data_IF_840183165018
#
_entry.id   IF_840183165018
#
_cell.length_a   1.000
_cell.length_b   1.000
_cell.length_c   1.000
_cell.angle_alpha   90.00
_cell.angle_beta   90.00
_cell.angle_gamma   90.00
#
_symmetry.space_group_name_H-M   'P 1'
#
loop_
_entity.id
_entity.type
_entity.pdbx_description
1 polymer ?
#
# COMPACT_ATOMS: atom_id res chain seq x y z
N UNK A 1 16.46 24.42 13.28
CA UNK A 1 15.83 25.35 14.27
C UNK A 1 16.93 25.20 15.46
N UNK A 2 17.03 25.97 16.33
CA UNK A 2 18.08 26.39 17.53
C UNK A 2 17.36 26.06 18.44
N UNK A 3 17.90 25.23 19.48
CA UNK A 3 17.37 24.64 20.59
C UNK A 3 18.05 25.68 21.61
N UNK A 4 17.18 26.44 22.61
CA UNK A 4 17.87 27.13 23.95
C UNK A 4 17.48 26.61 24.96
N UNK A 5 18.21 26.23 25.84
CA UNK A 5 17.78 25.41 26.88
C UNK A 5 18.25 26.17 28.18
N UNK A 6 17.08 26.70 28.87
CA UNK A 6 17.73 27.84 29.93
C UNK A 6 18.68 27.22 31.10
N UNK A 7 19.19 28.04 31.81
CA UNK A 7 20.01 27.49 32.75
C UNK A 7 19.52 27.31 33.61
N UNK A 8 18.50 27.52 34.37
CA UNK A 8 17.40 27.92 35.71
C UNK A 8 16.40 26.49 35.49
N UNK A 9 17.08 25.62 34.25
CA UNK A 9 15.99 24.29 34.11
C UNK A 9 16.10 23.60 35.16
N UNK A 10 15.40 23.25 35.46
CA UNK A 10 15.37 22.25 37.32
C UNK A 10 14.50 20.88 36.57
N UNK A 11 15.95 19.71 37.52
CA UNK A 11 15.85 18.37 37.58
C UNK A 11 14.60 17.96 38.44
N UNK A 12 14.53 16.81 38.54
CA UNK A 12 13.20 16.07 39.66
C UNK A 12 13.79 15.96 40.91
N UNK A 13 15.27 16.13 40.92
CA UNK A 13 16.08 15.86 42.13
C UNK A 13 16.14 18.03 42.61
N UNK A 14 15.31 18.88 42.18
CA UNK A 14 15.55 20.61 42.53
C UNK A 14 16.84 20.89 41.90
N UNK A 15 18.14 19.98 41.35
CA UNK A 15 19.27 20.66 40.81
C UNK A 15 18.85 21.57 39.87
N UNK A 16 19.37 22.67 39.08
CA UNK A 16 19.79 23.39 37.79
C UNK A 16 20.99 23.12 37.35
N UNK A 17 20.50 23.06 35.59
CA UNK A 17 21.21 23.35 34.46
C UNK A 17 22.85 24.26 34.47
N UNK A 18 22.50 25.48 35.24
CA UNK A 18 23.57 26.40 35.78
C UNK A 18 24.02 26.80 34.87
N UNK A 19 23.98 26.59 33.32
CA UNK A 19 24.52 27.15 32.32
C UNK A 19 23.87 27.07 30.97
N UNK A 20 23.14 27.97 30.28
CA UNK A 20 22.86 28.17 29.04
C UNK A 20 23.05 27.03 28.27
N UNK A 21 22.43 26.16 27.40
CA UNK A 21 22.69 24.62 26.61
C UNK A 21 22.14 25.61 24.58
N UNK A 22 23.02 26.17 24.06
CA UNK A 22 22.44 26.30 22.46
C UNK A 22 22.67 25.09 21.95
N UNK A 23 22.32 24.64 21.00
CA UNK A 23 22.41 23.49 20.35
C UNK A 23 21.11 23.61 19.17
N UNK A 24 22.22 23.78 17.82
CA UNK A 24 21.93 23.56 16.56
C UNK A 24 21.11 22.68 16.02
N UNK A 25 20.02 22.23 15.93
CA UNK A 25 19.52 21.17 15.44
C UNK A 25 18.96 21.51 13.82
N UNK A 26 19.29 19.98 13.68
CA UNK A 26 18.62 19.79 11.83
C UNK A 26 17.94 18.72 11.68
N UNK A 27 16.51 19.05 11.81
CA UNK A 27 15.62 18.39 11.08
C UNK A 27 15.90 18.37 9.56
N UNK A 28 15.97 17.32 8.76
CA UNK A 28 15.84 17.60 6.98
C UNK A 28 14.29 16.88 6.67
N UNK A 29 14.07 17.26 5.94
CA UNK A 29 12.62 17.19 5.32
C UNK A 29 12.40 16.02 5.12
N UNK A 30 11.45 14.65 5.35
CA UNK A 30 11.04 13.50 5.30
C UNK A 30 11.27 13.61 4.15
N UNK A 31 11.79 12.54 3.06
CA UNK A 31 11.69 12.35 1.77
C UNK A 31 10.43 11.81 1.48
N UNK A 32 9.66 12.54 0.14
CA UNK A 32 8.16 12.23 -0.13
C UNK A 32 7.86 10.40 -0.41
N UNK A 33 7.17 10.01 0.58
CA UNK A 33 7.29 8.48 0.12
C UNK A 33 5.04 8.05 -0.08
N UNK A 34 4.86 7.46 -0.79
CA UNK A 34 3.69 6.92 -0.70
C UNK A 34 3.65 5.45 -1.07
N UNK A 35 2.81 4.47 -0.29
CA UNK A 35 3.08 2.94 -0.35
C UNK A 35 1.67 2.63 -0.02
N UNK A 36 1.57 1.30 -0.41
CA UNK A 36 0.14 0.51 0.05
C UNK A 36 0.54 0.12 1.34
N UNK A 37 -0.36 0.16 2.33
CA UNK A 37 -0.42 -0.74 3.36
C UNK A 37 0.00 -1.85 4.01
N UNK A 38 -0.79 -2.51 2.93
CA UNK A 38 -1.38 -4.11 2.64
C UNK A 38 -0.89 -4.54 1.49
N UNK A 39 -0.19 -5.65 1.55
CA UNK A 39 0.58 -6.20 0.04
C UNK A 39 -0.52 -7.47 -0.24
N UNK A 40 -1.67 -7.49 0.37
CA UNK A 40 -2.48 -8.74 -0.31
C UNK A 40 -3.75 -8.48 0.92
N UNK A 41 -5.02 -8.12 0.24
CA UNK A 41 -6.12 -8.17 1.19
C UNK A 41 -7.54 -8.81 0.31
N UNK A 42 -8.17 -9.63 1.10
CA UNK A 42 -9.34 -9.53 -0.07
C UNK A 42 -10.56 -8.42 0.84
N UNK A 43 -10.89 -8.32 0.01
CA UNK A 43 -11.91 -6.97 -0.40
C UNK A 43 -13.60 -7.65 -0.04
N UNK A 44 -14.27 -7.58 1.20
CA UNK A 44 -15.37 -7.18 1.21
C UNK A 44 -16.44 -6.97 0.27
N UNK A 45 -17.04 -7.10 -0.88
CA UNK A 45 -17.77 -6.68 -1.91
C UNK A 45 -18.45 -5.22 -1.30
N UNK A 46 -18.74 -5.11 0.04
CA UNK A 46 -19.55 -4.25 0.52
C UNK A 46 -19.45 -3.65 1.76
N UNK A 47 -18.37 -3.68 2.65
CA UNK A 47 -18.01 -3.34 3.91
C UNK A 47 -16.50 -2.68 4.00
N UNK A 48 -15.32 -2.85 3.17
CA UNK A 48 -14.41 -2.16 2.89
C UNK A 48 -13.84 -1.00 3.31
N UNK A 49 -13.25 -0.37 3.64
CA UNK A 49 -12.94 0.68 3.89
C UNK A 49 -12.45 1.73 2.43
N UNK A 50 -11.75 0.46 1.83
CA UNK A 50 -11.24 0.69 0.88
C UNK A 50 -9.65 0.00 0.84
N UNK A 51 -8.76 0.45 -0.58
CA UNK A 51 -6.93 0.14 -0.09
C UNK A 51 -6.65 1.02 0.40
N UNK A 52 -5.73 0.75 1.57
CA UNK A 52 -5.09 1.55 2.52
C UNK A 52 -3.66 1.70 2.09
N UNK A 53 -3.48 3.13 2.07
CA UNK A 53 -2.41 3.66 1.57
C UNK A 53 -1.42 4.55 2.55
N UNK A 54 -0.35 4.31 3.01
CA UNK A 54 0.58 5.19 3.99
C UNK A 54 1.40 6.58 2.71
N UNK A 55 1.32 7.61 3.51
CA UNK A 55 1.73 8.88 2.30
C UNK A 55 2.78 9.52 3.82
N UNK A 56 3.78 10.52 3.46
CA UNK A 56 4.70 11.35 4.00
C UNK A 56 4.71 12.27 2.97
N UNK A 57 4.35 13.38 3.28
CA UNK A 57 4.76 14.89 1.80
C UNK A 57 4.80 14.44 0.43
N UNK A 58 3.33 13.64 0.29
CA UNK A 58 2.83 13.12 -1.14
C UNK A 58 1.47 13.75 -0.97
N UNK A 59 0.73 14.55 -1.47
CA UNK A 59 -0.41 15.63 -1.83
C UNK A 59 -0.89 14.15 -3.07
N UNK A 60 -0.76 13.58 -3.72
CA UNK A 60 -1.64 12.55 -4.93
C UNK A 60 -0.98 11.70 -5.13
N UNK A 61 -1.88 10.96 -5.52
CA UNK A 61 -0.72 9.75 -6.37
C UNK A 61 -2.11 9.11 -7.37
N UNK A 62 -0.86 8.55 -8.71
CA UNK A 62 -1.77 8.23 -9.71
C UNK A 62 -2.34 6.53 -9.15
N UNK A 63 -2.89 5.60 -9.42
CA UNK A 63 -3.54 4.40 -9.29
C UNK A 63 -4.03 4.16 -10.66
N UNK A 64 -3.32 2.70 -11.20
CA UNK A 64 -4.23 1.87 -12.34
C UNK A 64 -4.07 0.51 -11.50
N UNK A 65 -5.44 0.59 -11.73
CA UNK A 65 -5.93 -1.29 -11.34
C UNK A 65 -6.36 -1.54 -12.39
N UNK A 66 -5.76 -3.04 -12.52
CA UNK A 66 -5.31 -3.94 -13.39
C UNK A 66 -6.23 -5.62 -12.55
N UNK A 67 -7.43 -5.67 -14.16
CA UNK A 67 -8.28 -6.88 -13.51
C UNK A 67 -7.18 -7.98 -13.89
N UNK A 68 -6.81 -9.19 -13.25
CA UNK A 68 -6.07 -10.42 -13.28
C UNK A 68 -6.63 -11.54 -14.06
N UNK A 69 -6.08 -12.03 -15.65
CA UNK A 69 -7.50 -13.07 -16.51
C UNK A 69 -7.53 -13.76 -15.78
N UNK A 70 -8.07 -14.43 -15.64
CA UNK A 70 -9.03 -15.94 -15.29
C UNK A 70 -7.67 -16.99 -15.21
N UNK A 71 -7.43 -17.48 -16.76
CA UNK A 71 -6.39 -18.01 -17.12
C UNK A 71 -5.31 -17.75 -16.60
N UNK A 72 -4.50 -16.97 -16.33
CA UNK A 72 -3.33 -16.18 -15.97
C UNK A 72 -3.56 -15.98 -14.29
N UNK A 73 -4.00 -16.61 -13.90
CA UNK A 73 -4.11 -16.41 -12.18
C UNK A 73 -3.43 -17.58 -11.34
N UNK A 74 -2.93 -18.62 -11.73
CA UNK A 74 -1.72 -19.48 -11.89
C UNK A 74 -0.25 -18.78 -11.70
N UNK A 75 -0.32 -18.39 -12.82
CA UNK A 75 1.28 -17.73 -13.19
C UNK A 75 1.30 -16.02 -12.40
N UNK A 76 0.53 -15.49 -12.42
CA UNK A 76 0.45 -14.31 -11.68
C UNK A 76 0.40 -14.59 -9.79
N UNK A 77 -0.08 -15.38 -9.22
CA UNK A 77 0.07 -16.04 -7.97
C UNK A 77 1.89 -16.42 -7.98
N UNK A 78 2.58 -17.43 -8.95
CA UNK A 78 3.44 -17.57 -8.77
C UNK A 78 5.06 -16.20 -8.92
N UNK A 79 4.43 -15.25 -9.28
CA UNK A 79 5.33 -13.91 -9.76
C UNK A 79 5.30 -12.87 -8.84
N UNK A 80 3.73 -12.82 -8.57
CA UNK A 80 3.42 -11.62 -7.52
C UNK A 80 2.83 -12.42 -5.89
N UNK A 81 3.32 -13.01 -5.32
CA UNK A 81 3.49 -13.71 -4.03
C UNK A 81 3.25 -12.59 -3.00
N UNK A 82 3.61 -11.87 -3.40
CA UNK A 82 4.00 -10.46 -2.00
C UNK A 82 3.23 -9.04 -2.98
N UNK A 83 2.57 -7.77 -2.73
CA UNK A 83 2.90 -7.16 -3.23
C UNK A 83 3.73 -6.24 -2.41
N UNK A 84 4.27 -4.72 -3.75
CA UNK A 84 5.51 -4.54 -2.68
C UNK A 84 6.15 -3.19 -3.30
N UNK A 85 7.23 -2.56 -3.08
CA UNK A 85 7.67 -1.73 -4.67
C UNK A 85 8.52 -2.28 -5.68
N UNK A 86 8.16 -1.70 -6.62
CA UNK A 86 8.48 -2.77 -7.75
C UNK A 86 9.06 -1.65 -8.62
N UNK A 87 10.30 -1.90 -9.45
CA UNK A 87 10.74 -1.36 -10.41
C UNK A 87 9.69 -1.44 -11.95
N UNK A 88 10.27 -0.50 -12.70
CA UNK A 88 9.70 -0.64 -14.23
C UNK A 88 9.86 -1.83 -14.60
N UNK A 89 11.17 -2.81 -14.57
CA UNK A 89 11.58 -3.12 -15.48
C UNK A 89 10.71 -4.83 -14.62
N UNK A 90 10.79 -4.74 -13.36
CA UNK A 90 10.13 -6.21 -12.93
C UNK A 90 8.66 -6.58 -13.24
N UNK A 91 7.87 -5.41 -13.63
CA UNK A 91 6.21 -5.44 -14.36
C UNK A 91 6.59 -5.67 -15.59
N UNK A 92 8.20 -5.31 -16.39
CA UNK A 92 7.91 -5.94 -17.90
C UNK A 92 8.75 -6.69 -18.34
N UNK A 93 9.55 -7.07 -17.33
CA UNK A 93 10.48 -8.73 -17.81
C UNK A 93 9.83 -10.04 -18.15
N UNK A 94 10.14 -10.57 -19.49
CA UNK A 94 10.05 -11.96 -19.48
C UNK A 94 11.19 -12.60 -19.66
N UNK A 95 12.00 -12.21 -18.25
CA UNK A 95 13.08 -13.25 -18.28
C UNK A 95 12.58 -14.58 -16.83
N UNK A 96 13.33 -15.31 -16.49
CA UNK A 96 13.32 -16.11 -15.94
C UNK A 96 12.01 -16.65 -15.27
N UNK A 97 11.04 -17.00 -16.80
CA UNK A 97 9.53 -17.63 -16.50
C UNK A 97 8.94 -16.51 -16.01
N UNK A 98 9.34 -15.34 -15.87
CA UNK A 98 7.97 -14.53 -16.10
C UNK A 98 6.96 -13.82 -16.69
N UNK A 99 5.94 -13.21 -16.58
CA UNK A 99 5.13 -12.86 -17.64
C UNK A 99 5.10 -10.94 -17.72
N UNK A 100 5.14 -10.47 -18.36
CA UNK A 100 4.93 -9.08 -18.22
C UNK A 100 3.50 -8.79 -17.42
N UNK A 101 2.98 -7.43 -16.99
CA UNK A 101 1.91 -7.78 -16.26
C UNK A 101 0.90 -7.89 -17.55
N UNK A 102 1.16 -6.95 -18.69
CA UNK A 102 -0.10 -6.78 -19.70
C UNK A 102 -0.46 -8.17 -20.41
N UNK A 103 0.58 -9.14 -20.38
CA UNK A 103 0.13 -10.70 -20.46
C UNK A 103 -0.51 -11.40 -19.42
N UNK A 104 -0.20 -10.45 -18.14
CA UNK A 104 -0.92 -11.11 -16.77
C UNK A 104 -2.77 -11.20 -16.88
N UNK A 105 -3.04 -9.39 -16.84
CA UNK A 105 -3.92 -8.43 -16.57
C UNK A 105 -4.32 -7.25 -17.47
N UNK A 106 -5.78 -6.78 -17.56
CA UNK A 106 -5.93 -5.93 -18.28
C UNK A 106 -5.89 -4.93 -17.12
N UNK A 107 -5.97 -3.71 -17.70
CA UNK A 107 -6.44 -1.87 -17.20
C UNK A 107 -7.92 -1.95 -17.24
N UNK A 108 -8.24 -1.65 -15.80
CA UNK A 108 -9.77 -1.61 -16.58
C UNK A 108 -10.05 0.11 -15.42
N UNK A 109 -9.32 0.27 -14.80
CA UNK A 109 -9.52 1.87 -14.31
C UNK A 109 -8.27 2.46 -14.16
N UNK A 110 -7.86 3.69 -14.24
CA UNK A 110 -7.26 4.70 -13.62
C UNK A 110 -7.37 5.94 -13.21
N UNK A 111 -6.71 6.49 -12.08
CA UNK A 111 -7.39 7.67 -11.33
C UNK A 111 -6.57 8.44 -10.61
N UNK A 112 -6.29 9.81 -10.59
CA UNK A 112 -5.59 10.30 -9.16
C UNK A 112 -6.02 10.81 -8.23
N UNK A 113 -5.56 10.01 -7.36
CA UNK A 113 -6.08 10.31 -5.65
C UNK A 113 -5.74 10.93 -4.84
N UNK A 114 -6.23 12.38 -4.30
CA UNK A 114 -5.72 13.16 -3.44
C UNK A 114 -5.39 12.34 -1.82
N UNK A 115 -4.10 12.73 -1.49
CA UNK A 115 -4.13 12.11 -0.09
C UNK A 115 -3.95 13.34 0.69
N UNK A 116 -4.46 13.37 2.29
CA UNK A 116 -4.92 13.79 2.97
C UNK A 116 -3.04 14.57 3.72
N UNK A 117 -2.81 14.53 4.84
CA UNK A 117 -1.70 14.95 5.93
C UNK A 117 -1.32 16.50 5.52
N UNK A 118 -0.71 16.63 7.08
CA UNK A 118 0.51 18.27 7.16
C UNK A 118 1.66 17.39 6.65
N UNK A 119 2.85 18.83 6.37
CA UNK A 119 4.03 18.48 6.31
C UNK A 119 4.56 17.67 7.17
N UNK A 120 5.73 16.77 6.61
CA UNK A 120 6.43 15.71 7.80
C UNK A 120 5.25 15.23 8.46
N UNK A 121 4.12 14.81 8.28
CA UNK A 121 3.36 14.07 9.25
C UNK A 121 2.93 12.37 8.07
N UNK A 122 3.20 11.44 8.77
CA UNK A 122 2.76 10.39 8.36
C UNK A 122 1.71 10.10 8.41
N UNK A 123 0.91 9.76 7.31
CA UNK A 123 -0.89 9.24 7.30
C UNK A 123 -1.45 8.32 6.60
N UNK A 124 -2.30 7.66 7.09
CA UNK A 124 -2.80 6.38 6.81
C UNK A 124 -4.43 7.21 5.93
N UNK A 125 -4.13 7.01 4.58
CA UNK A 125 -5.63 7.30 3.86
C UNK A 125 -5.81 5.77 3.18
N UNK A 126 -7.30 5.88 2.98
CA UNK A 126 -8.10 4.54 2.22
C UNK A 126 -8.79 5.46 0.75
N UNK A 127 -8.30 4.43 -0.08
CA UNK A 127 -8.55 4.92 -1.36
C UNK A 127 -9.83 4.49 -1.48
N UNK A 128 -11.21 4.98 -1.91
CA UNK A 128 -12.17 4.51 -2.12
C UNK A 128 -12.23 3.54 -3.61
N UNK A 129 -12.30 2.10 -3.51
CA UNK A 129 -12.60 1.37 -4.55
C UNK A 129 -13.93 0.87 -4.61
N UNK A 130 -15.04 1.23 -3.54
CA UNK A 130 -16.32 0.78 -3.84
C UNK A 130 -16.69 1.63 -4.83
N UNK A 131 -16.87 2.56 -4.88
CA UNK A 131 -17.36 3.58 -5.90
C UNK A 131 -17.20 3.67 -7.28
N UNK A 132 -16.60 2.66 -7.41
CA UNK A 132 -15.29 2.01 -8.88
C UNK A 132 -15.96 0.55 -9.25
N UNK A 133 -17.48 1.25 -10.28
CA UNK A 133 -17.81 0.20 -10.81
C UNK A 133 -17.58 -1.57 -11.38
N UNK A 134 -16.05 -1.08 -12.36
CA UNK A 134 -15.08 -1.56 -12.74
C UNK A 134 -14.10 -2.58 -11.69
N UNK A 135 -14.31 -1.98 -10.46
CA UNK A 135 -13.90 -2.70 -9.19
C UNK A 135 -14.56 -3.75 -8.15
N UNK A 136 -15.91 -3.45 -9.01
CA UNK A 136 -16.99 -4.80 -7.80
C UNK A 136 -17.02 -5.66 -8.35
N UNK A 137 -17.50 -6.25 -10.07
CA UNK A 137 -17.19 -7.41 -10.29
C UNK A 137 -16.18 -8.63 -9.60
N UNK A 138 -16.58 -9.62 -9.12
CA UNK A 138 -15.74 -10.54 -9.02
C UNK A 138 -14.66 -10.84 -9.71
N UNK A 139 -13.11 -10.83 -8.28
CA UNK A 139 -12.38 -11.09 -9.19
C UNK A 139 -11.06 -10.52 -8.45
N UNK A 140 -9.57 -11.40 -8.69
CA UNK A 140 -8.66 -10.30 -8.93
C UNK A 140 -7.58 -9.33 -9.24
N UNK A 141 -7.64 -8.29 -8.38
CA UNK A 141 -7.16 -6.70 -8.93
C UNK A 141 -5.91 -6.71 -8.54
N UNK A 142 -5.12 -5.87 -9.52
CA UNK A 142 -3.50 -5.62 -9.38
C UNK A 142 -3.40 -4.06 -9.15
N UNK A 143 -3.54 -3.04 -8.22
CA UNK A 143 -3.28 -1.92 -7.83
C UNK A 143 -1.64 -1.51 -8.42
N UNK A 144 -1.55 -0.84 -9.12
CA UNK A 144 0.05 -0.39 -10.05
C UNK A 144 -0.38 1.62 -8.90
N UNK A 145 0.67 1.77 -8.18
CA UNK A 145 0.95 3.05 -7.48
C UNK A 145 2.15 3.86 -8.02
N UNK A 146 2.25 5.07 -8.79
CA UNK A 146 3.17 5.93 -8.44
C UNK A 146 2.47 7.57 -7.84
N UNK A 147 3.84 8.11 -7.73
CA UNK A 147 3.90 9.60 -7.13
C UNK A 147 3.57 10.39 -8.58
N UNK A 148 2.25 11.08 -8.57
CA UNK A 148 2.34 12.04 -9.46
C UNK A 148 3.25 13.01 -9.13
N UNK A 149 3.81 13.64 -10.70
CA UNK A 149 5.15 14.52 -11.24
C UNK A 149 5.93 13.87 -11.11
N UNK A 150 6.33 12.26 -10.58
CA UNK A 150 7.84 11.57 -9.88
C UNK A 150 8.25 10.49 -11.41
N UNK A 151 8.94 10.70 -11.81
CA UNK A 151 9.77 9.79 -12.62
C UNK A 151 10.51 8.70 -12.17
N UNK A 152 10.68 8.78 -10.92
CA UNK A 152 11.28 7.81 -10.42
C UNK A 152 10.83 6.35 -11.18
N UNK A 153 11.58 5.21 -11.56
CA UNK A 153 10.94 3.98 -12.27
C UNK A 153 10.24 3.07 -11.28
N UNK A 154 10.06 3.55 -10.07
CA UNK A 154 9.35 2.74 -8.80
C UNK A 154 8.03 2.71 -8.58
N UNK A 155 7.38 2.26 -8.99
CA UNK A 155 6.14 1.67 -8.09
C UNK A 155 5.52 0.89 -7.18
N UNK A 156 4.44 1.37 -6.28
CA UNK A 156 4.41 0.90 -5.44
C UNK A 156 3.11 -0.03 -5.68
N UNK A 157 2.93 -1.50 -5.41
CA UNK A 157 2.03 -2.85 -6.17
C UNK A 157 1.36 -3.13 -4.78
N UNK A 158 0.01 -3.43 -5.27
CA UNK A 158 -0.96 -4.12 -4.11
C UNK A 158 -1.77 -5.01 -4.85
N UNK A 159 -1.93 -6.35 -4.31
CA UNK A 159 -3.19 -6.58 -4.85
C UNK A 159 -4.28 -7.53 -3.71
N UNK A 160 -5.47 -6.91 -4.34
CA UNK A 160 -6.64 -7.06 -3.59
C UNK A 160 -7.64 -8.38 -4.21
N UNK A 161 -8.54 -9.02 -4.12
CA UNK A 161 -9.73 -9.92 -4.29
C UNK A 161 -10.87 -9.51 -4.04
N UNK A 162 -11.73 -9.51 -4.94
CA UNK A 162 -13.03 -9.20 -4.65
C UNK A 162 -14.15 -10.61 -5.12
N UNK A 163 -14.43 -10.88 -3.74
CA UNK A 163 -15.42 -11.94 -3.69
C UNK A 163 -16.34 -12.19 -2.88
N UNK A 164 -17.42 -12.34 -2.56
CA UNK A 164 -18.88 -12.53 -2.17
C UNK A 164 -18.76 -14.67 -1.27
N UNK A 165 -17.19 -15.29 -1.82
CA UNK A 165 -16.98 -16.25 -1.44
C UNK A 165 -15.64 -16.43 -0.19
N UNK A 166 -16.13 -16.43 0.98
CA UNK A 166 -15.07 -16.97 2.00
C UNK A 166 -14.59 -18.83 2.40
N UNK A 167 -13.07 -18.64 1.95
CA UNK A 167 -12.73 -20.26 2.09
C UNK A 167 -11.78 -20.45 3.21
N UNK A 168 -12.06 -21.20 4.20
CA UNK A 168 -11.63 -22.01 4.75
C UNK A 168 -10.97 -23.55 4.84
N UNK A 169 -9.77 -23.54 4.90
CA UNK A 169 -9.23 -24.89 4.80
C UNK A 169 -8.46 -25.22 5.74
N UNK A 170 -8.93 -26.47 6.13
CA UNK A 170 -7.51 -27.04 7.70
C UNK A 170 -6.89 -28.41 7.21
N UNK A 171 -5.57 -28.25 6.87
CA UNK A 171 -4.84 -29.39 6.14
C UNK A 171 -4.62 -30.25 7.88
N UNK A 172 -4.59 -31.36 7.49
CA UNK A 172 -4.16 -33.27 8.53
C UNK A 172 -3.45 -33.38 7.70
N UNK A 173 -2.72 -34.18 8.44
CA UNK A 173 -1.68 -35.39 7.56
C UNK A 173 -2.25 -35.83 6.38
N UNK A 174 -3.29 -36.47 6.81
CA UNK A 174 -3.96 -37.19 5.33
C UNK A 174 -5.22 -36.68 4.72
N UNK A 175 -5.81 -35.57 5.37
CA UNK A 175 -6.97 -34.96 5.16
C UNK A 175 -7.01 -34.10 4.78
N UNK A 176 -7.46 -33.33 3.78
CA UNK A 176 -8.03 -31.71 3.55
C UNK A 176 -9.26 -31.29 3.97
N UNK A 177 -9.51 -30.41 4.53
CA UNK A 177 -11.29 -30.28 5.38
C UNK A 177 -11.48 -28.72 4.36
N UNK A 178 -12.67 -28.53 3.86
CA UNK A 178 -12.32 -27.22 3.15
C UNK A 178 -14.17 -26.78 3.34
N UNK A 179 -14.03 -25.58 3.69
CA UNK A 179 -15.48 -25.31 4.26
C UNK A 179 -15.72 -23.88 3.36
N UNK A 180 -16.69 -23.64 2.66
CA UNK A 180 -17.22 -22.49 2.38
C UNK A 180 -18.27 -22.33 2.64
N UNK A 181 -18.34 -20.46 2.82
CA UNK A 181 -19.19 -19.70 3.49
C UNK A 181 -19.30 -18.30 2.33
N UNK A 182 -20.60 -18.00 2.68
CA UNK A 182 -20.88 -16.68 1.68
C UNK A 182 -20.20 -15.91 2.99
N UNK A 183 -19.77 -14.47 2.07
CA UNK A 183 -19.56 -13.17 3.21
C UNK A 183 -20.26 -12.06 3.19
N UNK A 184 -21.70 -12.37 2.38
CA UNK A 184 -22.93 -11.45 2.74
C UNK A 184 -23.43 -11.59 4.34
N UNK A 185 -23.25 -11.27 5.45
CA UNK A 185 -24.35 -11.09 6.15
C UNK A 185 -25.56 -10.04 6.01
#
# INVERSE_FOLDING_TARGET
>A
YTVLVDANLLAADGSRLGKPLKQKVYTGALKPVAGFASQGSVLPARESRGLPVVSVNVPEVDVEFLRVREKSLPAFFQQFQRGGRRGSWELESEYNDKQPLSKLADPVYVNRFILGGKQNERVLTYLPTQDIKELQEPGLYFAVMKRAGSFDNGFDTAFFTVSDIGLHTRAYKDKLFVHTASLQS
#
